data_IF_453659065389
#
_entry.id   IF_453659065389
#
_cell.length_a   1.000
_cell.length_b   1.000
_cell.length_c   1.000
_cell.angle_alpha   90.00
_cell.angle_beta   90.00
_cell.angle_gamma   90.00
#
_symmetry.space_group_name_H-M   'P 1'
#
loop_
_entity.id
_entity.type
_entity.pdbx_description
1 polymer ?
#
# COMPACT_ATOMS: atom_id res chain seq x y z
N UNK A 1 5.45 25.10 6.83
CA UNK A 1 5.15 24.19 7.87
C UNK A 1 4.13 24.30 9.17
N UNK A 2 3.21 23.97 9.20
CA UNK A 2 1.77 23.92 10.12
C UNK A 2 2.41 22.99 11.52
N UNK A 3 2.18 23.58 12.46
CA UNK A 3 1.74 23.12 13.86
C UNK A 3 0.34 22.41 14.21
N UNK A 4 0.46 21.00 14.09
CA UNK A 4 -0.28 19.93 14.03
C UNK A 4 -0.61 19.04 14.91
N UNK A 5 -1.02 19.05 16.68
CA UNK A 5 -1.21 18.32 17.52
C UNK A 5 -1.72 16.61 16.74
N UNK A 6 -1.42 15.97 17.69
CA UNK A 6 -1.91 13.94 17.33
C UNK A 6 -3.29 14.23 17.21
N UNK A 7 -2.95 13.65 15.38
CA UNK A 7 -4.80 13.41 15.00
C UNK A 7 -5.30 12.24 15.86
N UNK A 8 -6.43 12.02 16.60
CA UNK A 8 -7.30 11.10 17.25
C UNK A 8 -7.44 10.26 17.03
N UNK A 9 -6.71 8.92 17.90
CA UNK A 9 -7.39 7.23 17.58
C UNK A 9 -8.55 7.05 17.74
N UNK A 10 -9.09 6.58 16.69
CA UNK A 10 -10.65 6.63 16.56
C UNK A 10 -10.56 5.03 17.46
N UNK A 11 -11.60 4.85 18.77
CA UNK A 11 -11.54 3.88 19.63
C UNK A 11 -13.12 2.81 18.62
N UNK A 12 -13.50 3.16 17.81
CA UNK A 12 -14.26 2.32 16.66
C UNK A 12 -13.57 1.19 16.10
N UNK A 13 -14.06 0.12 16.43
CA UNK A 13 -13.39 -1.34 15.87
C UNK A 13 -14.47 -1.43 14.18
N UNK A 14 -14.48 -1.85 13.47
CA UNK A 14 -14.88 -2.36 12.40
C UNK A 14 -15.19 -4.00 12.39
N UNK A 15 -16.41 -4.42 11.93
CA UNK A 15 -16.13 -6.01 11.92
C UNK A 15 -15.98 -6.58 10.46
N UNK A 16 -15.67 -7.60 10.69
CA UNK A 16 -14.68 -8.43 9.20
C UNK A 16 -15.89 -8.81 8.67
N UNK A 17 -16.58 -8.48 7.62
CA UNK A 17 -17.90 -8.97 6.99
C UNK A 17 -17.27 -9.50 5.40
N UNK A 18 -18.21 -10.62 5.43
CA UNK A 18 -18.25 -11.07 3.63
C UNK A 18 -17.88 -10.39 2.69
N UNK A 19 -17.44 -10.21 1.60
CA UNK A 19 -17.73 -9.73 0.67
C UNK A 19 -19.04 -9.57 0.25
N UNK A 20 -20.25 -8.76 -0.47
CA UNK A 20 -21.33 -8.78 -0.62
C UNK A 20 -21.57 -10.17 -2.21
N UNK A 21 -22.46 -10.49 -1.87
CA UNK A 21 -22.36 -11.60 -3.02
C UNK A 21 -22.28 -10.98 -4.64
N UNK A 22 -22.87 -10.16 -4.79
CA UNK A 22 -23.28 -9.26 -6.02
C UNK A 22 -21.78 -8.92 -6.33
N UNK A 23 -20.70 -8.61 -5.60
CA UNK A 23 -19.59 -7.92 -5.79
C UNK A 23 -18.55 -8.72 -5.92
N UNK A 24 -18.44 -10.40 -4.86
CA UNK A 24 -18.14 -11.52 -5.34
C UNK A 24 -18.50 -12.14 -6.75
N UNK A 25 -19.85 -12.18 -6.97
CA UNK A 25 -19.70 -12.37 -7.93
C UNK A 25 -19.20 -11.94 -9.31
N UNK A 26 -19.17 -10.56 -9.64
CA UNK A 26 -19.01 -9.78 -10.47
C UNK A 26 -17.21 -9.95 -10.53
N UNK A 27 -16.40 -9.90 -10.07
CA UNK A 27 -15.08 -10.85 -9.88
C UNK A 27 -14.89 -12.08 -10.14
N UNK A 28 -15.86 -12.86 -9.50
CA UNK A 28 -15.93 -14.77 -10.03
C UNK A 28 -15.61 -14.23 -11.62
N UNK A 29 -16.72 -13.75 -12.15
CA UNK A 29 -17.31 -13.79 -13.47
C UNK A 29 -16.21 -13.35 -14.21
N UNK A 30 -15.24 -11.74 -13.93
CA UNK A 30 -14.88 -11.45 -14.66
C UNK A 30 -13.43 -12.57 -14.68
N UNK A 31 -13.19 -13.25 -13.76
CA UNK A 31 -11.38 -14.09 -13.76
C UNK A 31 -11.93 -15.51 -14.31
N UNK A 32 -12.95 -15.85 -14.10
CA UNK A 32 -13.61 -17.05 -15.21
C UNK A 32 -13.48 -16.43 -16.77
N UNK A 33 -13.61 -15.32 -16.91
CA UNK A 33 -13.97 -15.28 -18.43
C UNK A 33 -12.32 -14.96 -19.08
N UNK A 34 -11.80 -14.50 -18.15
CA UNK A 34 -10.12 -14.37 -18.48
C UNK A 34 -9.65 -15.77 -18.43
N UNK A 35 -9.47 -16.78 -17.61
CA UNK A 35 -9.37 -17.99 -17.33
C UNK A 35 -10.04 -18.64 -18.89
N UNK A 36 -10.93 -18.82 -19.10
CA UNK A 36 -11.58 -19.50 -20.11
C UNK A 36 -10.87 -18.84 -21.34
N UNK A 37 -10.78 -17.54 -21.99
CA UNK A 37 -10.17 -17.32 -22.78
C UNK A 37 -8.94 -17.41 -22.94
N UNK A 38 -7.77 -17.64 -22.05
CA UNK A 38 -6.62 -18.23 -21.77
C UNK A 38 -6.25 -19.56 -22.16
N UNK A 39 -7.45 -20.07 -21.50
CA UNK A 39 -7.81 -22.07 -22.36
C UNK A 39 -7.92 -22.27 -23.41
N UNK A 40 -8.79 -20.90 -24.31
CA UNK A 40 -9.06 -20.88 -25.89
C UNK A 40 -7.83 -20.82 -26.35
N UNK A 41 -6.89 -19.64 -26.15
CA UNK A 41 -5.81 -19.13 -26.47
C UNK A 41 -4.78 -20.06 -26.47
N UNK A 42 -4.39 -20.98 -25.61
CA UNK A 42 -3.90 -22.23 -25.30
C UNK A 42 -3.94 -23.15 -26.14
N UNK A 43 -5.41 -23.79 -26.29
CA UNK A 43 -6.14 -24.55 -27.37
C UNK A 43 -5.80 -24.43 -29.09
N UNK A 44 -5.76 -23.17 -28.84
CA UNK A 44 -5.91 -22.27 -30.14
C UNK A 44 -3.89 -22.56 -30.48
N UNK A 45 -2.88 -22.28 -29.78
CA UNK A 45 -1.31 -22.65 -29.88
C UNK A 45 -1.27 -23.80 -29.67
N UNK A 46 -2.13 -24.43 -29.54
CA UNK A 46 -1.75 -26.08 -29.59
C UNK A 46 -1.83 -26.60 -31.25
N UNK A 47 -3.27 -26.55 -31.64
CA UNK A 47 -3.35 -26.71 -33.00
C UNK A 47 -2.02 -26.31 -33.99
N UNK A 48 -1.77 -25.22 -33.54
CA UNK A 48 -0.55 -24.10 -34.03
C UNK A 48 1.23 -24.57 -34.17
N UNK A 49 0.80 -25.77 -33.58
CA UNK A 49 2.01 -26.57 -33.25
C UNK A 49 3.24 -25.82 -32.67
N UNK A 50 2.19 -24.78 -31.31
CA UNK A 50 3.30 -24.27 -30.39
C UNK A 50 3.15 -24.69 -28.77
N UNK A 51 3.33 -25.90 -28.97
CA UNK A 51 2.97 -27.58 -27.77
C UNK A 51 3.40 -25.93 -26.33
N UNK A 52 4.78 -26.02 -26.22
CA UNK A 52 5.34 -25.17 -24.94
C UNK A 52 3.95 -24.03 -24.92
N UNK A 53 3.38 -23.16 -25.05
CA UNK A 53 3.20 -21.74 -25.26
C UNK A 53 1.55 -22.22 -24.98
N UNK A 54 1.41 -23.61 -25.66
CA UNK A 54 -0.18 -24.23 -25.20
C UNK A 54 -0.47 -24.22 -23.82
N UNK A 55 0.48 -25.06 -23.52
CA UNK A 55 0.82 -25.80 -22.03
C UNK A 55 0.73 -24.51 -20.71
N UNK A 56 1.72 -23.74 -21.17
CA UNK A 56 1.81 -22.76 -20.77
C UNK A 56 0.42 -21.68 -20.35
N UNK A 57 -0.37 -21.44 -21.16
CA UNK A 57 -1.50 -20.42 -21.32
C UNK A 57 -2.35 -21.57 -20.64
N UNK A 58 -2.72 -22.43 -20.79
CA UNK A 58 -3.49 -23.49 -20.40
C UNK A 58 -3.50 -24.02 -18.83
N UNK A 59 -2.28 -23.96 -18.66
CA UNK A 59 -1.86 -24.06 -16.88
C UNK A 59 -2.62 -22.76 -16.28
N UNK A 60 -2.27 -21.83 -17.04
CA UNK A 60 -2.47 -20.33 -16.41
C UNK A 60 -3.88 -20.43 -16.19
N UNK A 61 -5.03 -20.24 -17.03
CA UNK A 61 -6.16 -20.12 -17.48
C UNK A 61 -7.23 -21.38 -16.88
N UNK A 62 -6.33 -22.16 -16.28
CA UNK A 62 -7.42 -23.47 -15.41
C UNK A 62 -6.89 -22.96 -14.15
N UNK A 63 -5.45 -22.60 -13.90
CA UNK A 63 -5.13 -21.62 -12.21
C UNK A 63 -5.91 -20.57 -12.01
N UNK A 64 -6.39 -19.96 -12.73
CA UNK A 64 -6.71 -19.02 -12.56
C UNK A 64 -8.55 -19.38 -12.19
N UNK A 65 -9.09 -19.98 -13.36
CA UNK A 65 -10.73 -20.83 -12.70
C UNK A 65 -10.67 -21.41 -11.28
N UNK A 66 -9.67 -22.37 -10.96
CA UNK A 66 -10.10 -23.05 -9.44
C UNK A 66 -9.54 -21.87 -8.91
N UNK A 67 -8.58 -20.95 -8.65
CA UNK A 67 -8.38 -19.19 -7.49
C UNK A 67 -9.69 -18.63 -7.20
N UNK A 68 -10.37 -18.61 -8.47
CA UNK A 68 -11.43 -18.00 -8.38
C UNK A 68 -12.34 -18.52 -6.99
N UNK A 69 -12.58 -20.19 -7.29
CA UNK A 69 -13.16 -21.16 -6.08
C UNK A 69 -12.29 -20.58 -4.75
N UNK A 70 -11.46 -19.58 -4.49
CA UNK A 70 -11.02 -19.62 -3.48
C UNK A 70 -11.09 -19.01 -1.90
N UNK A 71 -10.49 -18.96 -0.82
CA UNK A 71 -10.84 -19.09 0.28
C UNK A 71 -12.22 -16.89 0.08
N UNK A 72 -12.97 -17.36 0.43
CA UNK A 72 -14.11 -15.70 0.66
C UNK A 72 -12.95 -14.63 1.13
N UNK A 73 -12.75 -13.51 0.24
CA UNK A 73 -12.41 -12.48 1.18
C UNK A 73 -13.20 -11.76 1.87
N UNK A 74 -12.98 -10.93 3.30
CA UNK A 74 -13.36 -10.48 4.18
C UNK A 74 -13.24 -8.71 3.87
N UNK A 75 -14.08 -7.65 3.72
CA UNK A 75 -13.87 -6.47 3.93
C UNK A 75 -14.46 -6.28 4.88
N UNK A 76 -13.51 -4.66 5.31
CA UNK A 76 -14.03 -3.83 6.48
C UNK A 76 -14.13 -2.65 6.11
N UNK A 77 -14.41 -1.49 7.02
CA UNK A 77 -14.74 -0.65 6.64
C UNK A 77 -13.62 0.19 7.59
N UNK A 78 -12.35 0.98 6.77
CA UNK A 78 -12.16 1.86 7.70
C UNK A 78 -12.29 2.58 8.99
N UNK A 79 -11.29 2.08 9.71
CA UNK A 79 -12.24 3.11 11.52
C UNK A 79 -11.25 4.39 11.62
N UNK A 80 -10.85 4.92 10.47
CA UNK A 80 -10.86 6.75 10.28
C UNK A 80 -11.22 7.45 9.25
N UNK A 81 -11.84 6.36 8.21
CA UNK A 81 -12.50 7.62 7.24
C UNK A 81 -13.74 6.57 6.39
N UNK A 82 -13.88 5.41 6.87
CA UNK A 82 -15.05 4.44 6.48
C UNK A 82 -14.78 3.99 5.40
N UNK A 83 -13.90 4.39 4.37
CA UNK A 83 -13.36 3.80 3.03
C UNK A 83 -13.56 2.04 3.22
N UNK A 84 -14.08 1.31 2.23
CA UNK A 84 -13.85 0.27 2.21
C UNK A 84 -12.61 -0.35 1.88
N UNK A 85 -11.88 -1.55 3.04
CA UNK A 85 -10.47 -2.54 2.49
C UNK A 85 -11.21 -3.73 2.71
N UNK A 86 -10.43 -4.01 1.56
CA UNK A 86 -10.43 -5.66 0.83
C UNK A 86 -8.97 -6.55 1.17
N UNK A 87 -9.10 -7.67 0.83
CA UNK A 87 -8.20 -8.51 1.16
C UNK A 87 -7.72 -9.38 2.21
N UNK A 88 -8.55 -9.26 3.23
CA UNK A 88 -8.70 -10.41 4.30
C UNK A 88 -8.94 -11.30 4.18
N UNK A 89 -8.32 -12.77 4.12
CA UNK A 89 -8.69 -14.01 4.05
C UNK A 89 -9.02 -14.37 5.44
N UNK A 90 -10.31 -15.41 5.41
CA UNK A 90 -11.17 -15.62 6.39
C UNK A 90 -10.07 -17.07 7.24
N UNK A 91 -8.83 -17.22 7.14
CA UNK A 91 -7.91 -17.72 7.99
C UNK A 91 -7.75 -16.98 9.05
N UNK A 92 -7.29 -17.44 10.43
CA UNK A 92 -6.55 -16.76 11.26
C UNK A 92 -5.34 -16.48 10.89
N UNK A 93 -4.94 -16.17 9.63
CA UNK A 93 -3.50 -16.15 9.24
C UNK A 93 -3.41 -14.27 9.56
N UNK A 94 -4.66 -13.63 9.22
CA UNK A 94 -4.91 -12.52 9.36
C UNK A 94 -4.66 -11.65 10.50
N UNK A 95 -4.63 -12.07 11.26
CA UNK A 95 -4.61 -12.00 12.63
C UNK A 95 -3.12 -11.15 13.36
N UNK A 96 -3.48 -10.12 13.73
CA UNK A 96 -1.93 -9.26 14.08
C UNK A 96 -1.69 -8.35 12.18
N UNK A 97 -2.46 -8.86 11.36
CA UNK A 97 -1.58 -8.10 10.43
C UNK A 97 -1.78 -6.61 10.02
N UNK A 98 -1.15 -5.83 10.08
CA UNK A 98 -1.30 -4.56 9.60
C UNK A 98 -1.47 -4.21 7.83
N UNK A 99 -2.78 -3.47 8.43
CA UNK A 99 -3.09 -3.14 6.31
C UNK A 99 -3.03 -1.80 6.99
N UNK A 100 -2.75 -0.77 5.42
CA UNK A 100 -2.94 0.28 5.54
C UNK A 100 -4.39 0.56 4.96
N UNK A 101 -4.61 1.43 4.96
CA UNK A 101 -6.22 2.25 4.40
C UNK A 101 -6.03 3.09 3.21
N UNK A 102 -6.47 2.37 1.64
CA UNK A 102 -5.82 2.85 0.39
C UNK A 102 -6.52 4.27 -0.01
N UNK A 103 -7.30 5.01 0.72
CA UNK A 103 -7.51 6.14 0.50
C UNK A 103 -7.06 7.17 1.67
N UNK A 104 -7.20 7.10 2.78
CA UNK A 104 -6.71 8.10 3.97
C UNK A 104 -5.19 7.30 4.78
N UNK A 105 -4.36 6.30 3.66
CA UNK A 105 -3.21 6.27 4.57
C UNK A 105 -2.70 5.75 5.74
N UNK A 106 -3.82 6.04 6.49
CA UNK A 106 -3.89 5.42 8.25
C UNK A 106 -3.73 3.81 8.04
N UNK A 107 -3.38 3.34 9.50
CA UNK A 107 -3.08 1.77 8.97
C UNK A 107 -3.59 1.09 10.38
N UNK A 108 -4.77 -0.19 10.29
CA UNK A 108 -4.82 -0.79 10.98
C UNK A 108 -4.29 -1.99 11.36
N UNK A 109 -4.84 -2.58 12.44
CA UNK A 109 -4.60 -4.44 12.90
C UNK A 109 -5.96 -4.65 12.51
N UNK A 110 -5.65 -6.22 12.03
CA UNK A 110 -6.88 -6.96 12.34
C UNK A 110 -6.65 -7.62 13.57
N UNK A 111 -7.80 -8.03 14.27
CA UNK A 111 -7.92 -8.58 15.82
C UNK A 111 -9.31 -9.51 15.71
N UNK A 112 -8.70 -10.60 15.43
CA UNK A 112 -10.27 -11.50 15.64
C UNK A 112 -10.95 -10.98 14.05
N UNK A 113 -11.97 -11.05 14.15
CA UNK A 113 -13.39 -10.50 13.39
C UNK A 113 -13.23 -9.07 13.24
N UNK A 114 -12.33 -8.45 13.85
CA UNK A 114 -12.49 -6.67 13.71
C UNK A 114 -11.17 -5.98 13.44
N UNK A 115 -11.57 -5.19 12.86
CA UNK A 115 -9.83 -4.41 12.44
C UNK A 115 -10.02 -2.86 13.02
N UNK A 116 -9.20 -2.93 13.75
CA UNK A 116 -9.25 -1.91 14.84
C UNK A 116 -7.76 -1.03 14.31
N UNK A 117 -7.94 0.45 14.95
CA UNK A 117 -7.38 1.56 14.43
C UNK A 117 -5.52 0.85 15.11
N UNK A 118 -4.62 1.18 14.59
CA UNK A 118 -3.23 1.22 15.70
C UNK A 118 -3.16 2.07 16.02
N UNK A 119 -2.64 1.52 17.00
CA UNK A 119 -2.28 2.09 18.58
C UNK A 119 -0.45 3.15 18.02
N UNK A 120 -0.36 4.19 18.35
CA UNK A 120 0.88 4.79 17.42
C UNK A 120 2.19 4.04 18.80
N UNK A 121 1.59 4.16 19.68
CA UNK A 121 2.51 3.61 21.29
C UNK A 121 2.77 2.10 21.69
N UNK A 122 1.49 1.31 20.56
CA UNK A 122 2.21 -0.05 20.16
C UNK A 122 3.06 -0.36 19.37
N UNK A 123 3.42 0.36 18.68
CA UNK A 123 3.97 0.16 17.15
C UNK A 123 5.31 0.53 17.16
N UNK A 124 5.94 0.50 18.47
CA UNK A 124 7.58 0.80 18.53
C UNK A 124 8.64 -0.08 17.54
N UNK A 125 9.58 -0.23 16.73
CA UNK A 125 10.55 -0.33 16.02
C UNK A 125 9.92 -1.23 15.12
N UNK A 126 10.60 -0.94 13.90
CA UNK A 126 10.43 -2.02 12.67
C UNK A 126 9.77 -2.05 11.56
N UNK A 127 8.98 -1.88 11.74
CA UNK A 127 8.08 -1.73 10.47
C UNK A 127 8.20 -0.01 9.45
N UNK A 128 8.66 -0.43 8.29
CA UNK A 128 8.38 0.79 7.22
C UNK A 128 6.53 1.29 7.39
N UNK A 129 6.69 2.52 7.72
CA UNK A 129 5.13 2.89 7.48
C UNK A 129 5.53 3.75 6.20
N UNK A 130 4.23 3.12 5.10
CA UNK A 130 4.56 4.14 3.61
C UNK A 130 3.39 5.15 3.78
N UNK A 131 3.74 6.49 2.84
CA UNK A 131 2.60 7.21 2.32
C UNK A 131 3.10 7.85 1.20
N UNK A 132 2.09 8.19 0.11
CA UNK A 132 2.63 9.29 -0.46
C UNK A 132 3.31 10.27 -0.66
N UNK A 133 3.88 11.15 -1.20
CA UNK A 133 4.42 12.71 -1.12
C UNK A 133 3.46 13.29 -1.53
N UNK A 134 2.55 14.30 -0.93
CA UNK A 134 1.74 15.33 -1.71
C UNK A 134 2.06 16.07 -2.41
N UNK A 135 1.53 16.16 -3.64
CA UNK A 135 1.89 17.82 -4.43
C UNK A 135 1.73 19.14 -3.32
N UNK A 136 2.93 19.80 -3.41
CA UNK A 136 3.07 20.96 -2.46
C UNK A 136 2.59 20.41 -0.96
N UNK A 137 2.98 19.04 -0.17
CA UNK A 137 3.19 18.74 0.33
C UNK A 137 3.58 19.48 1.90
N UNK A 138 2.99 20.20 2.89
CA UNK A 138 3.35 20.60 3.68
C UNK A 138 4.46 19.80 5.25
N UNK A 139 5.16 20.15 5.30
CA UNK A 139 5.55 19.06 6.68
C UNK A 139 5.31 20.16 7.95
N UNK A 140 5.22 19.21 9.19
CA UNK A 140 4.35 19.43 10.41
C UNK A 140 5.52 20.19 11.38
N UNK A 141 5.56 21.07 11.78
CA UNK A 141 6.69 21.87 12.20
C UNK A 141 7.41 21.15 13.74
N UNK A 142 7.83 20.04 13.59
CA UNK A 142 8.25 18.88 14.45
C UNK A 142 9.26 18.16 14.20
N UNK A 143 10.13 17.68 14.21
CA UNK A 143 10.77 16.32 13.86
C UNK A 143 10.33 14.98 13.50
N UNK A 144 10.45 14.87 12.31
CA UNK A 144 9.75 13.84 11.93
C UNK A 144 10.26 12.19 12.47
N UNK A 145 11.04 12.00 12.99
CA UNK A 145 11.16 11.07 14.08
C UNK A 145 10.30 10.89 15.52
N UNK A 146 10.58 12.35 16.06
CA UNK A 146 10.32 11.95 17.84
C UNK A 146 9.25 12.82 17.84
N UNK A 147 9.15 14.23 17.25
CA UNK A 147 7.96 15.31 17.53
C UNK A 147 8.61 16.42 17.69
N UNK A 148 9.85 16.28 18.11
CA UNK A 148 10.54 17.91 19.23
C UNK A 148 10.66 18.66 17.77
N UNK A 149 11.07 20.22 18.54
CA UNK A 149 11.11 21.25 17.68
C UNK A 149 12.34 20.90 16.48
N UNK A 150 12.04 21.29 15.13
CA UNK A 150 13.27 20.98 14.37
C UNK A 150 14.19 21.90 14.54
N UNK A 151 15.91 21.61 14.75
CA UNK A 151 16.92 22.53 14.27
C UNK A 151 17.54 22.22 13.31
N UNK A 152 16.98 21.39 12.64
CA UNK A 152 17.69 21.73 10.76
C UNK A 152 16.56 20.89 10.10
N UNK A 153 17.35 20.91 8.47
CA UNK A 153 16.38 20.61 7.35
C UNK A 153 16.86 20.24 6.51
N UNK A 154 16.98 18.85 5.86
CA UNK A 154 17.55 18.40 5.20
C UNK A 154 16.68 17.68 3.77
N UNK A 155 17.10 17.63 2.63
CA UNK A 155 17.02 17.02 1.84
C UNK A 155 16.69 15.79 1.36
N UNK A 156 15.77 15.20 1.21
CA UNK A 156 15.62 13.62 0.52
C UNK A 156 15.87 13.47 -0.91
N UNK A 157 17.20 12.57 -1.21
CA UNK A 157 17.03 12.56 -2.32
C UNK A 157 17.25 10.51 -2.82
N UNK A 158 15.94 10.34 -3.93
CA UNK A 158 16.51 8.97 -4.18
C UNK A 158 16.52 8.99 -5.32
N UNK A 159 17.55 7.36 -6.16
CA UNK A 159 17.16 7.19 -7.55
C UNK A 159 17.21 5.75 -7.72
N UNK A 160 16.14 5.76 -8.19
CA UNK A 160 15.74 4.26 -8.81
C UNK A 160 16.26 4.04 -10.21
N UNK A 161 16.71 3.11 -10.64
CA UNK A 161 16.90 2.54 -12.01
C UNK A 161 16.64 1.52 -11.97
N UNK A 162 16.04 1.21 -13.26
CA UNK A 162 14.74 -0.25 -13.86
C UNK A 162 16.31 -0.89 -14.08
N UNK A 163 16.09 -1.96 -13.60
CA UNK A 163 17.33 -2.96 -13.73
C UNK A 163 17.19 -4.00 -15.18
N UNK A 164 15.83 -4.13 -15.37
CA UNK A 164 15.15 -4.62 -16.47
C UNK A 164 15.43 -4.00 -17.90
N UNK A 165 15.21 -2.21 -17.90
CA UNK A 165 15.65 -1.88 -18.46
C UNK A 165 16.87 -1.61 -19.05
N UNK A 166 18.02 -1.35 -18.13
CA UNK A 166 19.10 -2.18 -18.58
C UNK A 166 19.47 -3.63 -19.08
N UNK A 167 18.56 -4.52 -19.07
CA UNK A 167 19.50 -5.93 -19.56
C UNK A 167 18.78 -5.30 -20.98
N UNK A 168 18.18 -4.61 -21.49
CA UNK A 168 17.56 -4.11 -22.54
C UNK A 168 18.20 -3.64 -23.24
N UNK A 169 19.35 -2.55 -22.58
CA UNK A 169 20.05 -1.62 -23.15
C UNK A 169 19.30 -0.14 -23.23
N UNK A 170 18.41 -0.15 -21.88
CA UNK A 170 17.78 1.45 -21.84
C UNK A 170 18.21 1.79 -20.93
N UNK A 171 18.56 2.49 -20.33
CA UNK A 171 18.99 3.40 -18.91
C UNK A 171 17.89 4.12 -18.61
N UNK A 172 16.89 3.95 -17.21
CA UNK A 172 15.43 4.65 -17.04
C UNK A 172 16.09 5.15 -15.78
N UNK A 173 16.28 6.33 -15.86
CA UNK A 173 16.42 6.49 -14.25
C UNK A 173 15.39 7.82 -13.73
N UNK A 174 14.87 7.29 -12.31
CA UNK A 174 13.85 7.89 -12.37
C UNK A 174 14.61 8.29 -10.54
N UNK A 175 14.23 9.67 -10.80
CA UNK A 175 14.96 10.73 -9.55
C UNK A 175 13.53 11.14 -9.03
N UNK A 176 13.68 11.40 -7.54
CA UNK A 176 12.74 11.67 -6.84
C UNK A 176 13.58 12.61 -5.84
N UNK A 177 13.46 14.01 -5.52
CA UNK A 177 14.22 14.90 -4.50
C UNK A 177 12.79 15.15 -3.47
N UNK A 178 12.99 15.59 -2.45
CA UNK A 178 12.01 16.43 -1.47
C UNK A 178 13.02 17.16 -0.46
N UNK A 179 12.67 18.10 -0.32
CA UNK A 179 13.61 19.32 0.21
C UNK A 179 12.59 19.78 1.39
N UNK A 180 13.55 20.11 2.51
CA UNK A 180 12.82 20.82 3.75
C UNK A 180 12.43 19.93 4.65
N UNK A 181 12.61 18.77 4.73
CA UNK A 181 12.78 17.37 5.75
C UNK A 181 12.82 17.94 7.40
N UNK A 182 12.21 17.94 8.28
CA UNK A 182 12.38 18.89 9.50
C UNK A 182 12.64 17.70 10.51
N UNK A 183 13.84 17.89 10.61
CA UNK A 183 14.95 17.11 11.98
C UNK A 183 14.90 17.78 13.49
N UNK A 184 15.71 17.14 14.13
CA UNK A 184 16.25 17.92 15.58
C UNK A 184 17.63 16.88 15.26
N UNK A 185 18.71 17.69 15.70
CA UNK A 185 19.96 17.61 16.84
C UNK A 185 20.06 15.79 16.76
N UNK A 186 19.00 14.95 17.49
CA UNK A 186 19.18 13.42 18.13
C UNK A 186 19.15 12.59 16.96
N UNK A 187 18.24 13.55 15.62
CA UNK A 187 17.63 12.13 14.54
C UNK A 187 18.51 12.42 12.98
N UNK A 188 18.59 11.32 13.09
CA UNK A 188 19.31 11.87 11.18
C UNK A 188 18.19 10.27 10.53
N UNK A 189 18.01 10.36 9.34
CA UNK A 189 17.60 9.14 8.51
C UNK A 189 16.48 8.37 8.75
N UNK A 190 15.09 8.59 9.80
CA UNK A 190 14.40 8.92 10.12
C UNK A 190 13.02 8.60 9.03
N UNK A 191 13.32 9.07 8.20
CA UNK A 191 12.35 8.91 7.10
C UNK A 191 13.35 8.77 5.77
N UNK A 192 12.63 7.62 4.61
CA UNK A 192 13.22 7.29 3.22
C UNK A 192 12.21 7.61 2.06
N UNK A 193 13.00 8.31 1.55
CA UNK A 193 12.38 8.26 0.24
C UNK A 193 12.46 7.20 -1.12
N UNK A 194 11.33 6.45 -0.95
CA UNK A 194 11.16 5.31 -2.21
C UNK A 194 10.18 5.90 -3.39
N UNK A 195 11.10 5.84 -4.66
CA UNK A 195 10.64 6.28 -6.19
C UNK A 195 10.21 4.48 -6.73
N UNK A 196 8.84 4.35 -7.25
CA UNK A 196 8.40 3.45 -7.41
C UNK A 196 8.56 3.35 -9.14
N UNK A 197 9.10 2.43 -10.29
CA UNK A 197 8.79 2.36 -11.67
C UNK A 197 7.50 2.78 -12.02
N UNK A 198 6.29 3.23 -11.55
CA UNK A 198 5.60 3.84 -12.02
C UNK A 198 5.37 5.39 -12.04
N UNK A 199 6.86 5.73 -11.10
CA UNK A 199 7.12 7.19 -11.05
C UNK A 199 6.22 8.04 -10.01
N UNK A 200 5.88 7.14 -9.01
CA UNK A 200 5.22 7.54 -7.57
C UNK A 200 6.52 7.28 -6.60
N UNK A 201 6.23 8.87 -5.81
CA UNK A 201 7.18 8.98 -4.73
C UNK A 201 6.24 8.54 -3.53
N UNK A 202 6.65 7.70 -2.60
CA UNK A 202 6.53 7.26 -1.39
C UNK A 202 7.16 7.74 -0.61
N UNK A 203 7.25 7.96 0.65
CA UNK A 203 7.97 8.17 2.47
C UNK A 203 7.36 7.10 2.84
N UNK A 204 8.92 6.48 4.06
CA UNK A 204 8.73 5.25 4.32
C UNK A 204 9.25 5.78 6.04
N UNK A 205 8.30 5.84 6.93
CA UNK A 205 8.66 6.26 8.26
C UNK A 205 8.76 5.31 8.75
N UNK A 206 9.87 5.73 10.20
CA UNK A 206 10.08 4.51 10.94
C UNK A 206 8.98 4.84 12.24
N UNK A 207 7.94 6.18 12.10
CA UNK A 207 7.72 7.03 13.73
C UNK A 207 6.05 7.21 12.65
N UNK A 208 5.33 6.02 13.29
CA UNK A 208 3.58 6.21 12.61
C UNK A 208 2.67 7.05 13.23
N UNK A 209 3.17 7.60 14.63
CA UNK A 209 2.95 9.49 14.87
C UNK A 209 3.29 10.48 13.93
N UNK A 210 3.99 10.36 13.54
CA UNK A 210 5.02 11.66 12.93
C UNK A 210 4.25 11.41 11.39
N UNK A 211 3.72 10.42 10.82
CA UNK A 211 3.35 9.89 9.68
C UNK A 211 2.05 10.33 9.55
N UNK A 212 1.46 10.36 10.66
CA UNK A 212 -0.09 10.55 10.83
C UNK A 212 -0.43 11.95 11.02
N UNK A 213 0.66 12.99 11.54
CA UNK A 213 0.62 14.84 11.65
C UNK A 213 1.11 14.67 9.87
N UNK A 214 1.92 14.33 9.40
CA UNK A 214 2.04 14.66 8.09
C UNK A 214 0.87 14.21 7.41
N UNK A 215 0.18 12.91 7.52
CA UNK A 215 -0.87 13.12 6.12
C UNK A 215 -1.95 13.68 7.04
N UNK A 216 -1.94 14.02 8.37
CA UNK A 216 -3.32 15.28 8.46
C UNK A 216 -2.89 16.59 8.17
N UNK A 217 -2.07 16.97 8.08
CA UNK A 217 -1.20 17.99 7.22
C UNK A 217 -1.43 18.05 5.63
N UNK A 218 -2.27 17.28 5.10
CA UNK A 218 -2.27 17.24 3.90
C UNK A 218 -3.22 16.61 3.09
N UNK A 219 -4.23 16.08 4.21
CA UNK A 219 -5.35 15.80 3.88
C UNK A 219 -6.06 16.21 2.83
N UNK A 220 -6.13 17.11 2.26
CA UNK A 220 -6.74 18.18 1.14
C UNK A 220 -6.14 18.22 -0.03
N UNK A 221 -4.61 17.54 -0.14
CA UNK A 221 -3.44 17.29 -1.30
C UNK A 221 -3.65 16.70 -2.05
N UNK A 222 -3.60 16.37 -3.11
CA UNK A 222 -3.47 15.20 -3.91
C UNK A 222 -2.12 14.80 -4.16
N UNK A 223 -1.68 13.66 -3.93
CA UNK A 223 -0.51 12.67 -4.24
C UNK A 223 0.38 13.17 -5.57
N UNK A 224 1.45 13.30 -5.14
CA UNK A 224 2.44 13.04 -6.12
C UNK A 224 2.51 12.20 -7.23
#
# INVERSE_FOLDING_TARGET
MVDIGDPPIPQTTSPLVNMSAEEARKNTIVVVMIGLALCAGGWWLWQHQNGFWAVVLGVLGVGLVVASFGPKTLVAACPFCGARMSGFLQNNKSDGKQTQCPKCYEYSVVSGKTLRALDPASSSQGTGFETPVFKDGIWPRACVACGASPTRFDDLTKRNVNALALVLGRVILVKGTLSGVPYCDQHRDALELKVTQSKKMLLEWRSLRMMRRYVAANRSRQPA
#
